data_IF_434310038193
#
_entry.id   IF_434310038193
#
_cell.length_a   1.000
_cell.length_b   1.000
_cell.length_c   1.000
_cell.angle_alpha   90.00
_cell.angle_beta   90.00
_cell.angle_gamma   90.00
#
_symmetry.space_group_name_H-M   'P 1'
#
loop_
_entity.id
_entity.type
_entity.pdbx_description
1 polymer ?
#
# COMPACT_ATOMS: atom_id res chain seq x y z
N UNK A 1 -13.33 -103.10 -35.09
CA UNK A 1 -12.76 -104.16 -34.96
C UNK A 1 -13.64 -105.02 -33.45
N UNK A 2 -14.97 -105.92 -34.87
CA UNK A 2 -14.19 -106.61 -35.85
C UNK A 2 -13.98 -108.07 -35.31
N UNK A 3 -14.57 -108.56 -34.19
CA UNK A 3 -14.21 -109.90 -33.78
C UNK A 3 -15.07 -110.70 -34.32
N UNK A 4 -15.14 -111.74 -34.88
CA UNK A 4 -15.75 -112.91 -35.81
C UNK A 4 -15.32 -114.39 -34.80
N UNK A 5 -16.18 -114.62 -34.13
CA UNK A 5 -15.78 -116.59 -33.59
C UNK A 5 -16.45 -117.07 -33.73
N UNK A 6 -16.28 -118.31 -34.94
CA UNK A 6 -16.40 -119.22 -35.89
C UNK A 6 -17.06 -120.24 -34.36
N UNK A 7 -18.46 -120.66 -35.28
CA UNK A 7 -18.49 -122.09 -34.70
C UNK A 7 -17.93 -123.07 -36.20
N UNK A 8 -17.43 -123.98 -35.72
CA UNK A 8 -17.63 -125.44 -36.69
C UNK A 8 -18.84 -126.23 -36.14
N UNK A 9 -19.25 -126.69 -37.41
CA UNK A 9 -20.46 -127.35 -37.85
C UNK A 9 -19.85 -128.93 -37.90
N UNK A 10 -21.01 -129.81 -38.05
CA UNK A 10 -21.03 -131.13 -38.44
C UNK A 10 -21.21 -132.14 -37.10
N UNK A 11 -22.50 -132.98 -37.26
CA UNK A 11 -22.47 -134.23 -37.19
C UNK A 11 -21.84 -135.36 -36.43
N UNK A 12 -22.68 -136.09 -35.41
CA UNK A 12 -22.80 -137.47 -34.98
C UNK A 12 -23.75 -137.63 -34.05
N UNK A 13 -25.18 -137.55 -34.80
CA UNK A 13 -26.12 -138.26 -34.47
C UNK A 13 -26.01 -139.85 -34.83
N UNK A 14 -26.22 -140.82 -33.62
CA UNK A 14 -26.60 -141.81 -33.86
C UNK A 14 -27.58 -142.03 -32.66
N UNK A 15 -28.82 -142.21 -32.40
CA UNK A 15 -30.17 -143.24 -32.44
C UNK A 15 -30.30 -144.15 -31.43
N UNK A 16 -31.02 -144.67 -30.76
CA UNK A 16 -31.37 -145.38 -30.15
C UNK A 16 -31.24 -145.86 -29.22
N UNK A 17 -31.65 -145.91 -27.99
CA UNK A 17 -32.08 -146.31 -26.74
C UNK A 17 -31.23 -147.89 -26.29
N UNK A 18 -29.76 -147.23 -25.63
CA UNK A 18 -29.22 -148.44 -25.07
C UNK A 18 -29.53 -148.20 -23.76
N UNK A 19 -30.54 -148.75 -22.88
CA UNK A 19 -31.12 -148.72 -21.62
C UNK A 19 -29.61 -149.24 -21.10
N UNK A 20 -28.57 -148.20 -20.45
CA UNK A 20 -27.88 -148.65 -19.84
C UNK A 20 -28.67 -148.19 -18.10
N UNK A 21 -29.14 -149.05 -17.73
CA UNK A 21 -29.98 -149.34 -16.12
C UNK A 21 -28.56 -148.97 -15.26
N UNK A 22 -28.15 -147.70 -15.44
CA UNK A 22 -27.15 -147.10 -14.57
C UNK A 22 -27.83 -147.45 -13.04
N UNK A 23 -27.66 -148.10 -12.07
CA UNK A 23 -28.31 -148.71 -10.69
C UNK A 23 -28.53 -147.68 -10.34
N UNK A 24 -29.32 -147.06 -9.43
CA UNK A 24 -29.76 -146.03 -8.45
C UNK A 24 -28.33 -145.80 -7.61
N UNK A 25 -27.60 -147.29 -7.18
CA UNK A 25 -26.15 -146.79 -6.56
C UNK A 25 -25.24 -146.23 -7.02
N UNK A 26 -25.33 -146.22 -8.48
CA UNK A 26 -24.05 -145.81 -9.23
C UNK A 26 -24.19 -144.10 -9.87
N UNK A 27 -25.93 -144.06 -9.84
CA UNK A 27 -26.14 -142.53 -9.63
C UNK A 27 -25.94 -141.57 -8.67
N UNK A 28 -26.23 -142.18 -7.36
CA UNK A 28 -26.15 -141.91 -6.22
C UNK A 28 -24.59 -142.08 -5.45
N UNK A 29 -24.10 -142.40 -5.98
CA UNK A 29 -22.04 -142.90 -6.00
C UNK A 29 -21.74 -141.58 -6.59
N UNK A 30 -22.25 -141.25 -8.35
CA UNK A 30 -21.41 -140.37 -8.84
C UNK A 30 -22.58 -138.38 -8.42
N UNK A 31 -23.72 -138.54 -8.16
CA UNK A 31 -23.87 -137.31 -7.27
C UNK A 31 -23.00 -136.61 -5.89
N UNK A 32 -22.63 -137.58 -4.85
CA UNK A 32 -22.30 -137.82 -3.99
C UNK A 32 -20.73 -137.00 -4.49
N UNK A 33 -20.08 -138.17 -5.49
CA UNK A 33 -18.72 -137.60 -5.64
C UNK A 33 -18.82 -136.06 -6.68
N UNK A 34 -19.67 -135.43 -6.91
CA UNK A 34 -19.97 -134.55 -8.09
C UNK A 34 -20.24 -134.04 -6.58
N UNK A 35 -20.67 -133.71 -5.30
CA UNK A 35 -21.33 -133.01 -4.13
C UNK A 35 -19.84 -132.64 -3.64
N UNK A 36 -19.21 -133.72 -3.49
CA UNK A 36 -18.18 -133.39 -2.56
C UNK A 36 -16.52 -132.77 -3.58
N UNK A 37 -17.24 -132.67 -4.58
CA UNK A 37 -15.98 -131.73 -5.68
C UNK A 37 -16.83 -130.17 -5.47
N UNK A 38 -17.68 -130.02 -5.45
CA UNK A 38 -18.88 -128.63 -5.47
C UNK A 38 -18.47 -128.16 -3.76
N UNK A 39 -18.47 -129.14 -3.38
CA UNK A 39 -18.06 -128.42 -1.77
C UNK A 39 -16.22 -127.65 -1.63
N UNK A 40 -15.80 -129.10 -2.21
CA UNK A 40 -14.35 -128.58 -2.43
C UNK A 40 -13.93 -127.45 -3.08
N UNK A 41 -14.85 -127.20 -4.25
CA UNK A 41 -14.64 -126.14 -5.52
C UNK A 41 -15.22 -124.61 -4.53
N UNK A 42 -16.43 -124.64 -3.79
CA UNK A 42 -16.74 -123.55 -2.67
C UNK A 42 -16.36 -123.01 -1.80
N UNK A 43 -15.50 -124.39 -1.25
CA UNK A 43 -14.33 -124.15 0.11
C UNK A 43 -12.98 -122.98 -0.70
N UNK A 44 -12.61 -123.56 -2.13
CA UNK A 44 -11.42 -122.91 -2.69
C UNK A 44 -11.97 -121.39 -2.92
N UNK A 45 -13.09 -121.33 -3.43
CA UNK A 45 -13.89 -120.32 -3.95
C UNK A 45 -13.84 -119.29 -2.64
N UNK A 46 -14.37 -119.91 -1.40
CA UNK A 46 -14.33 -118.54 -0.53
C UNK A 46 -13.01 -118.19 0.14
N UNK A 47 -12.40 -118.82 -0.19
CA UNK A 47 -10.64 -118.51 -0.11
C UNK A 47 -10.33 -117.66 -0.56
N UNK A 48 -10.83 -118.01 -1.73
CA UNK A 48 -9.79 -116.66 -2.97
C UNK A 48 -10.55 -115.58 -3.02
N UNK A 49 -11.68 -115.77 -2.23
CA UNK A 49 -12.98 -114.20 -2.38
C UNK A 49 -12.22 -113.49 -1.20
N UNK A 50 -12.10 -114.15 0.43
CA UNK A 50 -11.36 -113.65 1.15
C UNK A 50 -10.55 -112.78 0.88
N UNK A 51 -9.49 -113.61 -0.05
CA UNK A 51 -8.26 -113.22 0.20
C UNK A 51 -8.17 -111.75 -0.94
N UNK A 52 -9.14 -111.59 -2.34
CA UNK A 52 -9.46 -110.52 -3.32
C UNK A 52 -10.11 -109.33 -1.99
N UNK A 53 -11.04 -109.70 -1.04
CA UNK A 53 -11.44 -108.87 -0.39
C UNK A 53 -10.33 -107.77 0.83
N UNK A 54 -9.57 -108.82 1.03
CA UNK A 54 -8.67 -107.97 1.86
C UNK A 54 -7.46 -107.56 1.46
N UNK A 55 -7.45 -107.98 0.32
CA UNK A 55 -6.17 -107.34 -0.54
C UNK A 55 -6.75 -105.83 -1.15
N UNK A 56 -8.19 -105.84 -1.61
CA UNK A 56 -8.88 -104.56 -2.34
C UNK A 56 -8.96 -103.81 -0.96
N UNK A 57 -9.40 -104.16 0.21
CA UNK A 57 -9.44 -103.49 2.09
C UNK A 57 -8.53 -102.68 2.28
N UNK A 58 -6.73 -103.70 1.89
CA UNK A 58 -5.67 -103.21 2.22
C UNK A 58 -5.09 -101.87 1.60
N UNK A 59 -5.82 -101.91 -0.21
CA UNK A 59 -5.84 -101.11 -0.98
C UNK A 59 -5.84 -99.68 -0.99
N UNK A 60 -7.25 -99.68 -0.55
CA UNK A 60 -8.05 -98.69 0.09
C UNK A 60 -7.18 -98.30 1.29
N UNK A 61 -7.06 -98.92 2.28
CA UNK A 61 -7.21 -98.33 3.47
C UNK A 61 -5.13 -97.75 3.17
N UNK A 62 -4.42 -97.72 2.56
CA UNK A 62 -3.24 -97.31 2.26
C UNK A 62 -3.47 -95.94 1.39
N UNK A 63 -4.33 -96.01 0.36
CA UNK A 63 -4.97 -94.76 -0.19
C UNK A 63 -5.50 -93.54 0.76
N UNK A 64 -6.28 -93.93 1.23
CA UNK A 64 -6.81 -92.96 2.60
C UNK A 64 -5.54 -92.77 3.44
N UNK A 65 -5.29 -93.67 3.84
CA UNK A 65 -3.55 -92.71 4.63
C UNK A 65 -2.57 -91.80 3.99
N UNK A 66 -2.31 -92.35 2.95
CA UNK A 66 -2.03 -91.33 1.60
C UNK A 66 -2.18 -90.04 1.56
N UNK A 67 -3.57 -90.45 1.29
CA UNK A 67 -4.37 -88.80 1.26
C UNK A 67 -4.69 -87.72 2.60
N UNK A 68 -5.32 -88.87 3.97
CA UNK A 68 -4.54 -88.15 4.61
C UNK A 68 -3.36 -87.51 5.05
N UNK A 69 -2.21 -88.15 4.89
CA UNK A 69 -0.87 -87.43 5.61
C UNK A 69 -0.72 -86.72 4.44
N UNK A 70 -1.19 -86.80 3.06
CA UNK A 70 -1.37 -85.34 2.41
C UNK A 70 -1.92 -83.76 2.46
N UNK A 71 -3.55 -84.54 3.23
CA UNK A 71 -4.07 -83.26 3.88
C UNK A 71 -3.79 -82.60 4.96
N UNK A 72 -2.71 -83.78 6.03
CA UNK A 72 -2.05 -83.42 7.03
C UNK A 72 -0.63 -82.21 7.13
N UNK A 73 -0.07 -82.20 5.63
CA UNK A 73 0.71 -81.37 5.56
C UNK A 73 0.08 -79.87 4.44
N UNK A 74 -0.81 -80.27 4.06
CA UNK A 74 -1.71 -78.90 3.88
C UNK A 74 -2.43 -78.15 4.54
N UNK A 75 -2.63 -78.80 5.74
CA UNK A 75 -3.22 -78.14 6.48
C UNK A 75 -2.17 -76.88 7.66
N UNK A 76 -0.87 -77.94 7.77
CA UNK A 76 0.67 -77.13 8.47
C UNK A 76 0.50 -76.00 7.86
N UNK A 77 0.79 -76.20 6.00
CA UNK A 77 1.46 -74.79 5.41
C UNK A 77 0.00 -73.73 5.69
N UNK A 78 -0.93 -74.29 5.43
CA UNK A 78 -2.18 -73.24 5.58
C UNK A 78 -2.02 -72.38 7.00
N UNK A 79 -1.60 -73.17 8.12
CA UNK A 79 -1.53 -72.64 9.35
C UNK A 79 -0.39 -71.67 9.34
N UNK A 80 0.70 -72.20 8.87
CA UNK A 80 1.83 -71.50 8.85
C UNK A 80 1.70 -70.21 7.92
N UNK A 81 1.07 -70.24 6.85
CA UNK A 81 0.97 -68.50 6.34
C UNK A 81 -0.28 -67.89 6.82
N UNK A 82 -1.26 -68.30 7.34
CA UNK A 82 -2.07 -68.54 8.29
C UNK A 82 -1.69 -67.05 9.72
N UNK A 83 -0.54 -67.36 9.83
CA UNK A 83 0.19 -67.03 11.00
C UNK A 83 1.13 -65.92 10.55
N UNK A 84 1.61 -66.22 9.74
CA UNK A 84 2.46 -64.76 8.66
C UNK A 84 1.30 -63.67 8.69
N UNK A 85 0.56 -64.15 7.87
CA UNK A 85 -0.37 -63.10 7.50
C UNK A 85 -1.26 -61.96 8.51
N UNK A 86 -1.58 -63.09 9.97
CA UNK A 86 -2.00 -62.08 11.19
C UNK A 86 -1.64 -61.21 11.55
N UNK A 87 0.41 -61.45 11.50
CA UNK A 87 1.10 -60.63 11.98
C UNK A 87 1.43 -59.66 11.14
N UNK A 88 1.05 -59.66 9.85
CA UNK A 88 1.31 -58.69 8.62
C UNK A 88 0.03 -57.55 8.98
N UNK A 89 -1.32 -58.08 9.54
CA UNK A 89 -2.40 -57.64 9.87
C UNK A 89 -2.44 -56.82 11.45
N UNK A 90 -1.88 -57.36 12.21
CA UNK A 90 -1.52 -56.57 13.85
C UNK A 90 -0.69 -55.36 13.00
N UNK A 91 0.54 -55.47 12.48
CA UNK A 91 1.58 -54.55 12.36
C UNK A 91 1.25 -53.05 11.38
N UNK A 92 0.04 -53.44 10.12
CA UNK A 92 -0.75 -52.54 9.67
C UNK A 92 -1.58 -51.68 10.35
N UNK A 93 -2.24 -52.29 11.47
CA UNK A 93 -3.01 -52.35 12.44
C UNK A 93 -2.53 -51.53 13.02
N UNK A 94 -1.25 -51.58 13.77
CA UNK A 94 -0.59 -50.43 14.88
C UNK A 94 0.22 -49.22 13.60
N UNK A 95 0.30 -49.11 12.23
CA UNK A 95 1.13 -47.91 12.09
C UNK A 95 -0.41 -47.58 10.92
N UNK A 96 -1.26 -47.97 11.06
CA UNK A 96 -2.81 -46.91 11.19
C UNK A 96 -3.10 -46.55 11.83
N UNK A 97 -2.86 -46.83 13.23
CA UNK A 97 -3.22 -46.40 14.27
C UNK A 97 -2.53 -45.03 14.49
N UNK A 98 -1.02 -45.76 14.33
CA UNK A 98 -0.04 -44.34 14.60
C UNK A 98 -0.17 -43.20 13.79
N UNK A 99 -0.58 -43.27 12.53
CA UNK A 99 -0.88 -42.48 11.41
C UNK A 99 -1.98 -41.67 11.73
N UNK A 100 -3.30 -42.37 12.49
CA UNK A 100 -4.07 -41.62 12.72
C UNK A 100 -3.62 -40.76 14.03
N UNK A 101 -2.81 -41.12 14.80
CA UNK A 101 -3.08 -40.23 15.93
C UNK A 101 -2.16 -39.12 15.40
N UNK A 102 -1.19 -39.05 14.71
CA UNK A 102 -0.14 -37.80 14.03
C UNK A 102 -1.15 -37.18 12.88
N UNK A 103 -1.83 -37.41 12.52
CA UNK A 103 -3.05 -37.10 11.49
C UNK A 103 -3.55 -35.58 12.77
N UNK A 104 -4.00 -36.75 13.54
CA UNK A 104 -4.85 -35.39 14.32
C UNK A 104 -3.89 -34.67 15.61
N UNK A 105 -2.57 -34.97 15.76
CA UNK A 105 -2.51 -33.58 15.99
C UNK A 105 -1.85 -32.42 15.59
N UNK A 106 -1.43 -33.15 14.31
CA UNK A 106 -1.51 -31.96 12.76
C UNK A 106 -2.21 -31.10 12.95
N UNK A 107 -3.55 -31.70 12.74
CA UNK A 107 -4.73 -30.99 12.71
C UNK A 107 -5.05 -30.12 13.94
N UNK A 108 -5.26 -30.35 15.09
CA UNK A 108 -4.67 -29.28 16.17
C UNK A 108 -3.55 -28.36 15.94
N UNK A 109 -2.69 -28.91 15.80
CA UNK A 109 -1.36 -28.00 15.83
C UNK A 109 -1.79 -26.98 14.05
N UNK A 110 -2.10 -27.12 13.34
CA UNK A 110 -2.78 -26.11 12.44
C UNK A 110 -3.85 -25.76 12.34
N UNK A 111 -4.45 -26.17 13.55
CA UNK A 111 -5.57 -25.08 13.97
C UNK A 111 -5.41 -23.81 15.07
N UNK A 112 -4.34 -24.47 16.37
CA UNK A 112 -3.38 -23.48 16.80
C UNK A 112 -2.81 -22.33 16.15
N UNK A 113 -2.00 -22.30 14.91
CA UNK A 113 -1.88 -21.62 13.82
C UNK A 113 -2.54 -21.12 13.34
N UNK A 114 -3.76 -21.40 13.15
CA UNK A 114 -4.61 -20.47 12.21
C UNK A 114 -5.45 -19.40 12.95
N UNK A 115 -5.72 -19.96 14.77
CA UNK A 115 -5.80 -18.78 15.22
C UNK A 115 -5.20 -17.52 16.26
N UNK A 116 -3.64 -17.93 15.80
CA UNK A 116 -2.99 -17.34 16.15
C UNK A 116 -2.52 -16.25 14.91
N UNK A 117 -2.73 -16.86 13.60
CA UNK A 117 -2.57 -16.35 12.59
C UNK A 117 -3.85 -15.03 12.73
N UNK A 118 -5.06 -15.34 12.99
CA UNK A 118 -5.79 -14.47 13.20
C UNK A 118 -6.42 -13.34 14.14
N UNK A 119 -5.63 -13.78 15.05
CA UNK A 119 -5.31 -13.04 16.07
C UNK A 119 -4.40 -11.81 15.65
N UNK A 120 -3.18 -11.98 15.12
CA UNK A 120 -2.51 -11.04 15.06
C UNK A 120 -2.89 -10.60 13.74
N UNK A 121 -3.88 -10.54 13.07
CA UNK A 121 -4.73 -10.03 11.62
C UNK A 121 -5.32 -8.90 12.25
N UNK A 122 -5.82 -9.68 13.18
CA UNK A 122 -6.88 -8.29 14.53
C UNK A 122 -6.28 -7.56 14.74
N UNK A 123 -5.18 -7.70 15.67
CA UNK A 123 -4.21 -6.71 15.83
C UNK A 123 -3.38 -5.59 14.86
N UNK A 124 -3.32 -6.48 14.20
CA UNK A 124 -2.33 -5.41 12.74
C UNK A 124 -3.32 -4.81 12.06
N UNK A 125 -4.60 -4.77 11.69
CA UNK A 125 -5.68 -4.01 11.61
C UNK A 125 -6.25 -2.93 12.83
N UNK A 126 -6.23 -3.22 13.50
CA UNK A 126 -6.16 -2.21 14.76
C UNK A 126 -5.18 -1.05 14.91
N UNK A 127 -4.00 -1.95 14.52
CA UNK A 127 -3.06 -1.02 14.19
C UNK A 127 -3.24 0.30 13.13
N UNK A 128 -2.95 -0.36 11.78
CA UNK A 128 -3.71 0.57 10.44
C UNK A 128 -4.63 1.33 10.64
N UNK A 129 -5.82 0.80 11.43
CA UNK A 129 -6.60 1.79 11.43
C UNK A 129 -6.15 3.02 12.27
N UNK A 130 -5.50 2.52 13.75
CA UNK A 130 -4.72 3.79 14.68
C UNK A 130 -4.00 4.71 13.71
N UNK A 131 -3.15 4.12 12.71
CA UNK A 131 -2.21 4.78 11.69
C UNK A 131 -2.80 5.98 11.07
N UNK A 132 -4.19 5.51 10.58
CA UNK A 132 -5.05 6.62 9.54
C UNK A 132 -5.41 7.48 10.30
N UNK A 133 -5.87 6.95 11.40
CA UNK A 133 -6.66 8.09 12.42
C UNK A 133 -5.86 9.45 12.56
N UNK A 134 -4.30 8.90 12.83
CA UNK A 134 -3.21 9.85 13.47
C UNK A 134 -2.56 10.58 12.27
N UNK A 135 -2.78 9.66 11.23
CA UNK A 135 -1.98 10.65 9.67
C UNK A 135 -3.44 11.40 9.42
N UNK A 136 -4.67 11.97 9.66
CA UNK A 136 -5.51 12.40 9.11
C UNK A 136 -5.34 13.49 10.13
N UNK A 137 -5.10 13.08 11.22
CA UNK A 137 -5.14 14.00 12.70
C UNK A 137 -4.03 15.53 12.11
N UNK A 138 -3.09 14.44 11.44
CA UNK A 138 -1.61 15.07 11.18
C UNK A 138 -1.91 16.22 10.30
N UNK A 139 -2.62 15.79 9.43
CA UNK A 139 -2.56 16.21 8.06
C UNK A 139 -3.80 17.58 7.91
N UNK A 140 -4.32 17.37 9.22
CA UNK A 140 -5.49 18.51 9.67
C UNK A 140 -4.89 19.51 10.18
N UNK A 141 -3.93 19.32 11.32
CA UNK A 141 -3.32 20.35 11.86
C UNK A 141 -2.06 20.89 10.60
N UNK A 142 -1.50 20.10 10.17
CA UNK A 142 -0.60 20.92 9.06
C UNK A 142 -1.11 21.57 7.84
N UNK A 143 -2.66 21.50 7.63
CA UNK A 143 -3.95 22.29 6.88
C UNK A 143 -4.03 23.55 7.48
N UNK A 144 -3.75 23.62 8.81
CA UNK A 144 -4.17 24.88 9.81
C UNK A 144 -3.18 25.77 9.78
N UNK A 145 -1.57 25.02 10.06
CA UNK A 145 -0.28 25.62 10.03
C UNK A 145 -0.44 26.86 9.64
N UNK A 146 -0.46 27.07 8.23
CA UNK A 146 -0.18 28.52 7.80
C UNK A 146 -1.07 29.43 7.68
N UNK A 147 -2.53 29.31 8.34
CA UNK A 147 -3.12 30.45 9.04
C UNK A 147 -2.52 30.44 10.70
N UNK A 148 -2.08 29.56 10.95
CA UNK A 148 -1.50 30.06 12.45
C UNK A 148 -0.36 31.14 12.17
N UNK A 149 0.38 30.59 11.16
CA UNK A 149 1.35 31.34 11.31
C UNK A 149 1.16 33.12 10.61
N UNK A 150 0.09 33.00 10.27
CA UNK A 150 -0.07 34.68 9.67
C UNK A 150 -0.78 35.27 10.63
N UNK A 151 -1.88 34.80 11.30
CA UNK A 151 -2.44 34.81 12.47
C UNK A 151 -1.55 35.78 13.54
N UNK A 152 0.03 35.13 13.48
CA UNK A 152 1.13 35.53 14.50
C UNK A 152 1.47 36.85 13.99
N UNK A 153 1.73 36.66 12.63
CA UNK A 153 2.22 38.04 11.78
C UNK A 153 1.47 39.03 12.14
N UNK A 154 0.34 39.31 11.85
CA UNK A 154 -0.45 39.83 12.48
C UNK A 154 -0.75 40.75 13.05
N UNK A 155 -1.27 39.60 14.50
CA UNK A 155 -1.06 39.94 15.78
C UNK A 155 0.80 40.81 16.67
N UNK A 156 1.76 40.42 15.85
CA UNK A 156 2.81 41.51 15.94
C UNK A 156 2.90 42.59 15.52
N UNK A 157 2.02 42.73 14.17
CA UNK A 157 1.69 44.24 13.85
C UNK A 157 0.71 44.73 14.03
N UNK A 158 -0.52 43.86 14.82
CA UNK A 158 -1.48 45.21 15.58
C UNK A 158 -0.81 45.40 16.81
N UNK A 159 0.06 44.29 17.67
CA UNK A 159 0.49 44.99 19.32
C UNK A 159 2.36 46.49 18.53
N UNK A 160 2.93 46.08 17.30
CA UNK A 160 3.79 47.40 17.16
C UNK A 160 2.65 49.03 17.13
N UNK A 161 1.13 48.45 16.06
CA UNK A 161 0.85 49.53 15.87
C UNK A 161 0.08 49.97 17.50
N UNK A 162 -0.15 48.97 18.16
CA UNK A 162 -0.48 49.82 19.80
C UNK A 162 0.54 50.73 20.42
N UNK A 163 1.83 50.33 20.20
CA UNK A 163 3.08 50.53 20.78
C UNK A 163 2.78 52.23 20.28
N UNK A 164 2.99 52.48 19.31
CA UNK A 164 3.18 53.34 18.31
C UNK A 164 1.87 54.57 17.98
N UNK A 165 0.95 53.98 18.36
CA UNK A 165 -0.66 55.16 18.95
C UNK A 165 -0.36 55.28 20.46
N UNK A 166 0.46 54.27 21.13
CA UNK A 166 0.80 55.12 22.58
C UNK A 166 1.84 55.84 22.72
N UNK A 167 3.15 55.74 21.84
CA UNK A 167 4.09 56.80 22.26
C UNK A 167 3.28 58.27 21.62
N UNK A 168 2.45 58.17 20.54
CA UNK A 168 1.87 59.07 19.97
C UNK A 168 0.78 59.54 20.74
N UNK A 169 0.00 59.49 21.43
CA UNK A 169 -0.93 59.85 22.68
C UNK A 169 -0.18 60.87 23.51
N UNK A 170 1.28 59.50 23.94
CA UNK A 170 2.32 60.48 24.79
C UNK A 170 2.36 62.00 24.51
N UNK A 171 2.87 61.58 23.33
CA UNK A 171 3.69 63.20 22.64
C UNK A 171 2.26 64.12 22.21
N UNK A 172 1.09 63.91 22.36
CA UNK A 172 0.27 64.62 21.98
C UNK A 172 -0.14 65.33 23.29
N UNK A 173 0.16 64.67 24.75
CA UNK A 173 -0.47 65.25 26.02
C UNK A 173 0.64 65.71 26.14
N UNK A 174 1.90 65.87 25.89
CA UNK A 174 3.25 66.65 26.50
C UNK A 174 3.16 67.70 25.41
N UNK A 175 3.10 68.95 25.64
CA UNK A 175 3.80 70.44 24.69
C UNK A 175 5.38 70.20 24.06
N UNK A 176 6.10 69.36 24.93
CA UNK A 176 7.18 69.34 24.66
C UNK A 176 7.56 67.93 24.05
N UNK A 177 6.60 66.87 23.45
CA UNK A 177 6.77 65.79 23.35
C UNK A 177 7.75 65.88 22.13
N UNK A 178 8.61 64.99 21.36
CA UNK A 178 9.89 65.02 20.42
C UNK A 178 8.60 65.72 18.79
N UNK A 179 7.85 64.99 18.73
CA UNK A 179 7.15 65.29 17.20
C UNK A 179 6.63 66.87 17.32
N UNK A 180 6.13 67.49 18.54
CA UNK A 180 4.97 68.45 18.76
C UNK A 180 6.48 69.61 18.92
N UNK A 181 7.36 69.25 19.19
CA UNK A 181 8.64 70.37 19.86
C UNK A 181 9.25 70.29 18.14
N UNK A 182 9.22 69.16 17.69
CA UNK A 182 10.24 69.87 16.14
C UNK A 182 9.30 70.46 15.12
N UNK A 183 8.00 70.11 15.06
CA UNK A 183 7.07 71.10 14.30
C UNK A 183 7.21 72.37 14.98
N UNK A 184 6.94 72.59 16.27
CA UNK A 184 6.79 74.12 16.93
C UNK A 184 8.26 74.85 16.99
N UNK A 185 9.25 74.26 16.30
CA UNK A 185 10.40 74.84 16.33
C UNK A 185 10.56 75.23 15.37
N UNK A 186 10.07 74.50 13.99
CA UNK A 186 9.98 74.87 12.48
C UNK A 186 9.10 75.95 12.31
N UNK A 187 7.44 76.06 12.83
CA UNK A 187 7.52 77.02 12.68
C UNK A 187 7.67 78.46 13.08
N UNK A 188 8.09 78.46 14.57
CA UNK A 188 9.02 79.62 15.06
C UNK A 188 10.22 80.27 14.19
N UNK A 189 11.08 79.05 13.42
CA UNK A 189 11.79 79.73 12.65
C UNK A 189 11.25 80.16 11.48
N UNK A 190 9.99 79.76 10.46
CA UNK A 190 9.39 80.23 9.61
C UNK A 190 8.65 81.70 9.99
N UNK A 191 8.41 81.61 11.09
CA UNK A 191 7.54 82.85 11.73
C UNK A 191 9.14 83.75 12.36
N UNK A 192 10.26 84.08 12.06
CA UNK A 192 11.16 84.27 12.59
C UNK A 192 11.75 84.93 10.49
N UNK A 193 11.64 83.89 10.19
CA UNK A 193 12.29 84.23 8.50
C UNK A 193 11.11 85.16 8.02
N UNK A 194 9.67 85.03 8.19
CA UNK A 194 8.74 86.05 7.89
C UNK A 194 9.00 87.61 8.24
N UNK A 195 9.22 87.73 10.11
CA UNK A 195 9.43 89.08 10.21
C UNK A 195 10.75 89.68 9.91
N UNK A 196 11.67 89.30 9.46
CA UNK A 196 13.06 89.56 8.95
C UNK A 196 12.85 90.10 7.64
N UNK A 197 11.79 89.30 6.77
CA UNK A 197 11.76 89.85 5.88
C UNK A 197 10.97 90.47 5.47
N UNK A 198 9.67 90.97 6.64
CA UNK A 198 9.03 92.27 6.55
C UNK A 198 9.64 93.68 6.78
N UNK A 199 10.63 93.65 7.50
CA UNK A 199 11.46 94.50 8.20
C UNK A 199 12.10 94.95 7.42
N UNK A 200 12.91 94.17 6.29
CA UNK A 200 13.71 94.25 4.88
C UNK A 200 12.61 95.10 3.92
N UNK A 201 11.54 94.85 4.07
CA UNK A 201 10.29 95.22 2.75
C UNK A 201 10.17 96.77 3.17
N UNK A 202 9.73 96.68 4.84
CA UNK A 202 9.86 98.13 5.51
C UNK A 202 10.66 99.02 4.98
N UNK A 203 12.09 98.65 5.38
CA UNK A 203 13.53 99.48 4.95
C UNK A 203 13.46 99.76 3.80
N UNK A 204 13.06 98.92 2.94
CA UNK A 204 12.94 98.93 1.17
C UNK A 204 12.04 100.36 0.55
N UNK A 205 11.18 100.23 1.57
CA UNK A 205 9.67 101.22 1.19
C UNK A 205 10.17 102.42 2.01
N UNK A 206 10.42 102.56 2.86
CA UNK A 206 11.36 103.99 3.68
C UNK A 206 12.29 104.31 2.53
N UNK A 207 13.38 103.69 2.13
CA UNK A 207 14.57 104.45 1.24
C UNK A 207 13.55 104.46 -0.44
N UNK A 208 12.66 103.81 -0.76
CA UNK A 208 12.14 103.96 -1.43
C UNK A 208 11.27 105.59 -1.62
N UNK A 209 10.40 105.78 -0.43
CA UNK A 209 10.06 107.24 -0.31
C UNK A 209 10.79 108.22 0.32
N UNK A 210 11.74 107.79 0.87
CA UNK A 210 12.98 109.17 0.43
C UNK A 210 13.39 109.44 -0.90
N UNK A 211 13.57 108.31 -1.52
CA UNK A 211 13.76 108.34 -3.08
C UNK A 211 12.74 109.21 -3.39
N UNK A 212 11.29 109.01 -3.79
CA UNK A 212 10.57 109.37 -4.24
C UNK A 212 10.28 111.04 -3.76
N UNK A 213 11.01 111.34 -2.39
CA UNK A 213 10.84 112.90 -1.87
C UNK A 213 12.02 113.85 -2.45
N UNK A 214 13.37 113.17 -2.89
CA UNK A 214 14.32 113.27 -3.28
C UNK A 214 13.91 114.01 -4.75
N UNK A 215 13.22 113.15 -5.76
CA UNK A 215 12.83 113.03 -6.77
C UNK A 215 12.69 114.58 -6.91
N UNK A 216 11.04 114.55 -5.83
CA UNK A 216 9.88 115.64 -6.06
C UNK A 216 10.63 117.30 -5.84
N UNK A 217 11.63 117.02 -5.29
CA UNK A 217 12.73 118.20 -4.79
C UNK A 217 13.34 118.64 -5.82
N UNK A 218 14.29 117.73 -6.67
CA UNK A 218 14.32 117.78 -7.99
C UNK A 218 13.50 118.48 -9.20
N UNK A 219 12.51 117.11 -9.15
CA UNK A 219 11.11 118.70 -10.40
C UNK A 219 11.00 119.83 -9.87
N UNK A 220 10.71 120.39 -8.77
CA UNK A 220 11.07 121.73 -8.33
C UNK A 220 11.88 122.24 -8.32
N UNK A 221 13.51 121.94 -8.75
CA UNK A 221 14.49 122.81 -8.80
C UNK A 221 14.37 122.64 -10.18
N UNK A 222 14.27 121.81 -11.13
CA UNK A 222 14.05 121.61 -12.70
C UNK A 222 13.11 122.66 -13.11
N UNK A 223 11.70 122.48 -12.59
CA UNK A 223 11.09 123.95 -12.50
C UNK A 223 11.43 125.05 -12.43
N UNK A 224 11.93 125.57 -11.37
CA UNK A 224 12.74 126.64 -11.37
C UNK A 224 13.47 127.41 -11.97
N UNK A 225 14.55 126.19 -12.23
CA UNK A 225 15.69 126.55 -13.83
C UNK A 225 14.70 126.83 -15.22
N UNK A 226 14.14 126.21 -15.50
CA UNK A 226 13.06 126.26 -16.49
C UNK A 226 12.51 127.39 -16.62
N UNK A 227 11.60 127.97 -15.44
CA UNK A 227 11.11 129.16 -14.92
C UNK A 227 12.32 130.10 -15.50
N UNK A 228 13.49 130.12 -14.97
CA UNK A 228 14.13 130.74 -14.74
C UNK A 228 14.94 131.05 -16.21
N UNK A 229 15.04 130.49 -16.59
CA UNK A 229 15.68 129.71 -18.45
C UNK A 229 14.54 130.91 -19.28
N UNK A 230 13.19 130.37 -19.11
CA UNK A 230 12.49 131.09 -19.65
C UNK A 230 11.97 132.22 -19.43
N UNK A 231 12.72 132.91 -18.11
CA UNK A 231 12.97 134.41 -18.14
C UNK A 231 14.11 135.19 -18.54
N UNK A 232 14.50 134.42 -18.70
CA UNK A 232 15.92 134.61 -19.55
C UNK A 232 15.89 135.14 -21.08
N UNK A 233 15.11 133.89 -21.52
CA UNK A 233 14.79 134.00 -22.73
C UNK A 233 13.49 134.90 -22.61
N UNK A 234 13.00 135.65 -22.17
CA UNK A 234 11.98 136.38 -22.33
C UNK A 234 12.77 138.11 -22.20
N UNK A 235 13.87 138.36 -21.54
CA UNK A 235 14.90 139.02 -21.14
C UNK A 235 15.67 139.36 -22.02
N UNK A 236 15.95 138.31 -22.88
CA UNK A 236 16.81 138.58 -24.41
C UNK A 236 16.07 138.60 -25.58
N UNK A 237 14.93 139.63 -25.16
CA UNK A 237 14.21 139.41 -26.61
C UNK A 237 12.79 140.82 -26.82
N UNK A 238 13.89 141.77 -26.42
CA UNK A 238 13.42 143.38 -26.64
C UNK A 238 14.48 143.75 -27.09
N UNK A 239 14.77 142.60 -28.13
CA UNK A 239 15.64 143.42 -29.84
C UNK A 239 17.47 143.60 -29.31
N UNK A 240 18.43 143.01 -30.20
CA UNK A 240 18.26 142.10 -31.14
C UNK A 240 19.57 141.52 -31.79
N UNK A 241 19.03 140.50 -32.83
CA UNK A 241 20.28 139.51 -33.00
C UNK A 241 20.79 138.58 -32.10
N UNK A 242 22.33 137.26 -32.55
CA UNK A 242 22.39 136.44 -34.18
C UNK A 242 22.23 135.22 -33.56
N UNK A 243 21.88 134.83 -34.17
CA UNK A 243 22.42 133.53 -34.95
C UNK A 243 23.35 131.91 -34.26
N UNK A 244 22.24 130.86 -34.63
CA UNK A 244 23.64 129.65 -34.90
C UNK A 244 23.82 128.59 -33.54
N UNK A 245 24.06 127.11 -33.64
CA UNK A 245 23.77 126.25 -34.73
C UNK A 245 24.00 124.94 -33.94
N UNK A 246 23.18 123.90 -33.73
CA UNK A 246 23.59 122.53 -33.92
C UNK A 246 24.02 121.89 -32.27
N UNK A 247 24.04 120.48 -32.01
CA UNK A 247 24.71 119.75 -32.50
C UNK A 247 23.69 118.50 -31.78
N UNK A 248 22.67 117.25 -32.29
CA UNK A 248 22.45 115.86 -31.52
C UNK A 248 25.11 115.20 -31.16
N UNK A 249 24.48 113.91 -30.61
CA UNK A 249 23.89 112.64 -30.57
C UNK A 249 25.02 111.68 -29.30
N UNK A 250 23.73 110.73 -29.00
CA UNK A 250 24.19 109.43 -28.99
C UNK A 250 24.63 108.90 -27.87
N UNK A 251 24.31 108.26 -27.38
CA UNK A 251 25.16 106.76 -27.47
C UNK A 251 25.94 106.60 -26.01
N UNK A 252 25.63 105.32 -25.06
CA UNK A 252 26.29 104.12 -24.76
C UNK A 252 26.80 103.42 -23.74
N UNK A 253 26.02 102.12 -23.09
CA UNK A 253 26.50 101.29 -22.69
C UNK A 253 27.01 100.76 -21.62
N UNK A 254 26.06 99.85 -20.25
CA UNK A 254 26.90 99.10 -19.72
C UNK A 254 27.12 99.06 -18.21
N UNK A 255 27.68 98.15 -17.43
CA UNK A 255 27.16 96.72 -17.63
C UNK A 255 27.09 96.24 -15.92
N UNK A 256 26.45 95.55 -16.02
CA UNK A 256 26.41 93.70 -14.65
C UNK A 256 26.77 94.10 -13.64
N UNK A 257 25.85 93.70 -12.57
CA UNK A 257 26.99 92.78 -11.69
C UNK A 257 25.80 91.56 -11.01
N UNK A 258 25.80 90.22 -11.48
CA UNK A 258 25.18 89.11 -11.11
C UNK A 258 25.15 89.00 -9.43
N UNK A 259 24.02 88.93 -8.62
CA UNK A 259 24.37 87.44 -7.68
C UNK A 259 23.13 86.48 -7.84
N UNK A 260 23.51 85.27 -7.68
CA UNK A 260 22.87 83.96 -7.65
C UNK A 260 22.77 83.78 -6.08
N UNK A 261 21.42 83.16 -5.95
CA UNK A 261 20.94 82.14 -4.35
C UNK A 261 19.90 81.95 -4.73
N UNK A 262 19.43 80.33 -5.57
CA UNK A 262 20.18 79.24 -4.76
C UNK A 262 19.39 78.93 -3.89
N UNK A 263 17.49 78.39 -4.48
CA UNK A 263 16.53 77.57 -4.17
C UNK A 263 16.53 76.40 -4.39
N UNK A 264 17.37 75.45 -3.14
CA UNK A 264 17.19 74.21 -2.91
C UNK A 264 15.89 73.48 -2.27
#
# INVERSE_FOLDING_TARGET
LGYSGERPDSSLLPKMTTQNSQSLADVVKQVAEQQHSQLSDIGKCKTVLFQLQFQELEKEMNSVLLETKTTEREIHLQDDAIEVTKYQCENLEAQVRALYSENLKLRCDAETVQEEFEMILARNNEYRGKIKDHKHLFWEMESKMPVMIELDKKKAVVEELKTKKEELMRDFQNPEGSVIKQVQEEITLLESEVTTLKDFINKKTDLLEEEKKKHANLRIMFCSVVKINLIKYIRTDSGQTETFISSSPQHNLGKNTQINTGIK
#
